data_IF_760927975124
#
_entry.id   IF_760927975124
#
_cell.length_a   1.000
_cell.length_b   1.000
_cell.length_c   1.000
_cell.angle_alpha   90.00
_cell.angle_beta   90.00
_cell.angle_gamma   90.00
#
_symmetry.space_group_name_H-M   'P 1'
#
loop_
_entity.id
_entity.type
_entity.pdbx_description
1 polymer ?
#
# COMPACT_ATOMS: atom_id res chain seq x y z
N UNK A 1 -6.82 -19.41 5.77
CA UNK A 1 -6.86 -20.21 5.11
C UNK A 1 -5.65 -20.17 4.34
N UNK A 2 -4.55 -21.38 4.24
CA UNK A 2 -3.78 -21.61 3.74
C UNK A 2 -2.39 -21.85 4.09
N UNK A 3 -1.49 -22.44 3.11
CA UNK A 3 -0.55 -23.63 3.60
C UNK A 3 1.08 -22.90 3.66
N UNK A 4 1.13 -21.92 3.78
CA UNK A 4 1.77 -20.95 4.17
C UNK A 4 3.33 -21.69 4.85
N UNK A 5 4.37 -22.03 4.71
CA UNK A 5 5.54 -22.97 5.50
C UNK A 5 5.58 -22.18 6.90
N UNK A 6 5.50 -20.93 6.99
CA UNK A 6 5.80 -19.75 8.53
C UNK A 6 4.04 -20.08 9.72
N UNK A 7 3.23 -20.05 8.91
CA UNK A 7 1.72 -20.85 9.59
C UNK A 7 0.69 -21.42 8.78
N UNK A 8 0.74 -22.34 8.73
CA UNK A 8 -0.27 -23.47 7.72
C UNK A 8 -1.68 -23.62 8.59
N UNK A 9 -2.54 -23.44 8.16
CA UNK A 9 -3.98 -23.49 8.27
C UNK A 9 -3.91 -25.10 9.13
N UNK A 10 -4.43 -25.23 10.66
CA UNK A 10 -4.78 -26.41 10.62
C UNK A 10 -6.64 -26.43 10.06
N UNK A 11 -7.11 -27.98 10.14
CA UNK A 11 -8.19 -28.52 10.09
C UNK A 11 -8.36 -28.73 11.48
N UNK A 12 -10.24 -27.56 11.29
CA UNK A 12 -11.10 -27.43 12.54
C UNK A 12 -11.92 -28.95 12.81
N UNK A 13 -12.18 -29.05 14.22
CA UNK A 13 -12.93 -30.24 14.65
C UNK A 13 -14.78 -29.83 13.58
N UNK A 14 -15.43 -31.14 13.38
CA UNK A 14 -15.48 -32.37 14.53
C UNK A 14 -15.11 -33.59 13.68
N UNK A 15 -14.09 -33.11 13.29
CA UNK A 15 -14.01 -34.84 12.19
C UNK A 15 -12.35 -35.53 12.76
N UNK A 16 -12.30 -36.33 12.17
CA UNK A 16 -11.03 -37.43 12.12
C UNK A 16 -9.79 -36.42 11.88
N UNK A 17 -9.94 -35.50 10.93
CA UNK A 17 -8.29 -34.81 10.42
C UNK A 17 -8.48 -33.17 11.54
N UNK A 18 -9.40 -33.37 12.56
CA UNK A 18 -9.06 -32.14 13.36
C UNK A 18 -7.58 -31.97 14.07
N UNK A 19 -6.91 -30.94 14.24
CA UNK A 19 -5.73 -30.42 14.39
C UNK A 19 -4.81 -30.92 13.33
N UNK A 20 -5.24 -31.80 12.25
CA UNK A 20 -4.12 -31.77 10.99
C UNK A 20 -3.66 -30.45 10.31
N UNK A 21 -2.07 -30.44 10.13
CA UNK A 21 -1.89 -29.21 9.13
C UNK A 21 -3.03 -29.45 7.50
N UNK A 22 -3.49 -28.32 7.18
CA UNK A 22 -3.81 -28.36 6.16
C UNK A 22 -3.26 -28.77 4.97
N UNK A 23 -1.93 -28.69 5.02
CA UNK A 23 -0.30 -29.21 3.72
C UNK A 23 -0.42 -30.08 4.17
N UNK A 24 -0.63 -30.87 5.31
CA UNK A 24 -0.23 -32.20 4.94
C UNK A 24 -1.86 -32.79 4.57
N UNK A 25 -2.37 -32.12 5.09
CA UNK A 25 -4.18 -33.14 4.61
C UNK A 25 -4.18 -32.88 2.73
N UNK A 26 -4.00 -31.77 2.39
CA UNK A 26 -3.71 -31.70 1.34
C UNK A 26 -2.90 -32.87 0.44
N UNK A 27 -1.88 -32.58 0.95
CA UNK A 27 -0.82 -34.02 0.15
C UNK A 27 -0.99 -35.18 0.27
N UNK A 28 -1.89 -35.28 0.90
CA UNK A 28 -2.43 -36.43 0.86
C UNK A 28 -3.56 -36.59 0.40
N UNK A 29 -4.27 -35.70 -0.10
CA UNK A 29 -5.79 -35.36 -0.99
C UNK A 29 -5.80 -34.34 -1.90
N UNK A 30 -4.73 -34.82 -3.05
CA UNK A 30 -4.79 -33.50 -4.00
C UNK A 30 -5.55 -33.46 -5.41
N UNK A 31 -6.83 -34.28 -5.12
CA UNK A 31 -7.87 -34.33 -5.91
C UNK A 31 -8.41 -32.81 -5.00
N UNK A 32 -8.27 -32.53 -3.85
CA UNK A 32 -9.38 -31.85 -3.26
C UNK A 32 -8.69 -30.10 -3.99
N UNK A 33 -7.73 -29.64 -4.13
CA UNK A 33 -7.28 -28.88 -5.66
C UNK A 33 -7.91 -28.41 -6.73
N UNK A 34 -7.96 -30.06 -7.61
CA UNK A 34 -8.52 -29.80 -8.69
C UNK A 34 -7.64 -30.10 -9.69
N UNK A 35 -7.51 -30.29 -10.52
CA UNK A 35 -6.82 -31.13 -11.75
C UNK A 35 -5.93 -29.42 -11.86
N UNK A 36 -6.63 -28.75 -12.31
CA UNK A 36 -5.44 -27.31 -12.82
C UNK A 36 -5.00 -26.51 -11.32
N UNK A 37 -4.95 -26.35 -10.51
CA UNK A 37 -4.09 -26.04 -9.19
C UNK A 37 -3.48 -26.70 -8.89
N UNK A 38 -3.92 -28.03 -8.86
CA UNK A 38 -2.15 -29.03 -8.21
C UNK A 38 -0.94 -29.32 -9.58
N UNK A 39 -1.26 -28.89 -10.61
CA UNK A 39 -0.64 -28.94 -11.29
C UNK A 39 0.25 -28.05 -11.78
N UNK A 40 -0.64 -26.66 -11.44
CA UNK A 40 0.21 -25.29 -12.21
C UNK A 40 0.89 -25.25 -10.59
N UNK A 41 0.58 -25.27 -9.28
CA UNK A 41 0.86 -25.15 -8.33
C UNK A 41 1.38 -26.11 -6.78
N UNK A 42 1.60 -27.18 -7.69
CA UNK A 42 1.85 -28.46 -7.40
C UNK A 42 1.87 -28.99 -5.99
N UNK A 43 0.54 -28.76 -5.65
CA UNK A 43 -0.36 -29.35 -4.25
C UNK A 43 -0.04 -28.34 -3.87
N UNK A 44 0.58 -26.90 -3.80
CA UNK A 44 0.29 -25.89 -2.85
C UNK A 44 -1.44 -24.77 -3.31
N UNK A 45 -1.64 -24.83 -2.35
CA UNK A 45 -2.62 -23.78 -2.28
C UNK A 45 -2.26 -22.19 -2.60
N UNK A 46 -2.85 -21.53 -3.86
CA UNK A 46 -2.06 -20.34 -4.25
C UNK A 46 -2.73 -19.48 -4.24
N UNK A 47 -3.19 -19.31 -2.69
CA UNK A 47 -3.60 -17.95 -1.98
C UNK A 47 -3.85 -18.12 -0.27
N UNK A 48 -3.90 -17.18 -0.04
CA UNK A 48 -4.17 -17.10 1.41
C UNK A 48 -4.86 -16.23 1.91
N UNK A 49 -5.96 -17.20 2.41
CA UNK A 49 -7.50 -16.23 3.03
C UNK A 49 -7.28 -16.01 4.45
N UNK A 50 -7.32 -14.80 4.69
CA UNK A 50 -7.46 -14.62 6.90
C UNK A 50 -8.49 -13.20 6.61
N UNK A 51 -8.65 -12.95 8.00
CA UNK A 51 -9.52 -11.81 8.42
C UNK A 51 -8.52 -11.27 9.18
N UNK A 52 -8.43 -10.00 9.01
CA UNK A 52 -7.50 -8.80 9.28
C UNK A 52 -8.05 -7.81 10.31
N UNK A 53 -7.51 -8.31 11.42
CA UNK A 53 -7.84 -7.04 12.20
C UNK A 53 -6.28 -5.81 12.60
N UNK A 54 -6.65 -4.55 11.77
CA UNK A 54 -5.55 -3.65 11.52
C UNK A 54 -6.05 -2.28 12.61
N UNK A 55 -5.46 -2.12 13.62
CA UNK A 55 -5.34 -1.14 14.11
C UNK A 55 -4.28 0.00 13.98
N UNK A 56 -3.35 0.01 13.32
CA UNK A 56 -2.59 0.76 12.94
C UNK A 56 -1.92 0.87 11.16
N UNK A 57 -1.66 2.20 10.63
CA UNK A 57 -1.55 1.48 9.04
C UNK A 57 -0.64 0.53 9.00
N UNK A 58 -0.54 -0.60 8.27
CA UNK A 58 0.18 -1.05 7.41
C UNK A 58 1.50 -0.40 6.66
N UNK A 59 2.12 -1.03 6.61
CA UNK A 59 3.51 -0.01 5.66
C UNK A 59 3.35 -0.25 4.41
N UNK A 60 3.66 0.36 3.28
CA UNK A 60 3.12 1.01 2.02
C UNK A 60 4.19 -0.11 1.49
N UNK A 61 3.51 -1.09 0.68
CA UNK A 61 3.60 -2.15 -0.39
C UNK A 61 2.98 -2.26 -1.79
N UNK A 62 4.92 -1.95 -2.28
CA UNK A 62 4.48 -2.19 -4.46
C UNK A 62 4.71 -4.19 -4.29
N UNK A 63 3.92 -4.45 -5.00
CA UNK A 63 3.93 -6.21 -5.85
C UNK A 63 4.48 -5.77 -6.56
N UNK A 64 5.53 -6.70 -7.00
CA UNK A 64 6.28 -6.75 -8.35
C UNK A 64 4.76 -7.33 -9.44
N UNK A 65 5.11 -7.28 -10.72
CA UNK A 65 4.58 -8.16 -11.71
C UNK A 65 5.26 -9.46 -11.73
N UNK A 66 4.11 -10.10 -12.50
CA UNK A 66 4.98 -11.46 -12.32
C UNK A 66 6.50 -12.13 -12.97
N UNK A 67 6.75 -11.26 -14.21
CA UNK A 67 8.04 -11.62 -14.60
C UNK A 67 9.14 -10.58 -14.02
N UNK A 68 9.02 -9.35 -13.27
CA UNK A 68 9.67 -8.73 -12.29
C UNK A 68 10.01 -9.46 -11.14
N UNK A 69 8.99 -10.55 -10.57
CA UNK A 69 9.43 -10.78 -9.14
C UNK A 69 10.16 -12.18 -9.59
N UNK A 70 10.12 -12.62 -10.50
CA UNK A 70 10.94 -13.79 -10.97
C UNK A 70 12.41 -12.76 -10.96
N UNK A 71 12.83 -11.86 -11.99
CA UNK A 71 14.06 -10.94 -11.55
C UNK A 71 14.59 -10.80 -10.57
N UNK A 72 13.74 -10.20 -9.58
CA UNK A 72 13.81 -10.24 -7.93
C UNK A 72 14.33 -10.94 -7.28
N UNK A 73 13.97 -12.10 -7.79
CA UNK A 73 13.99 -13.38 -6.80
C UNK A 73 15.32 -13.86 -7.17
N UNK A 74 15.63 -14.00 -8.76
CA UNK A 74 17.21 -14.31 -9.00
C UNK A 74 18.10 -13.23 -8.72
N UNK A 75 18.18 -12.26 -8.19
CA UNK A 75 18.96 -11.16 -8.30
C UNK A 75 18.77 -11.25 -6.79
N UNK A 76 17.87 -11.22 -5.93
CA UNK A 76 17.82 -11.12 -4.05
C UNK A 76 17.09 -12.17 -3.63
N UNK A 77 17.40 -12.95 -3.62
CA UNK A 77 16.90 -14.23 -3.27
C UNK A 77 16.45 -14.50 -1.66
N UNK A 78 17.38 -13.80 -0.65
CA UNK A 78 17.13 -13.83 0.90
C UNK A 78 16.08 -12.19 0.97
N UNK A 79 16.16 -11.43 -0.47
CA UNK A 79 14.78 -10.42 0.03
C UNK A 79 13.40 -10.96 -0.34
N UNK A 80 13.46 -11.46 -1.71
CA UNK A 80 12.73 -11.89 -2.22
C UNK A 80 12.62 -13.67 -2.44
N UNK A 81 11.90 -14.35 -1.37
CA UNK A 81 12.15 -15.85 -1.04
C UNK A 81 11.50 -16.85 -1.88
N UNK A 82 10.67 -16.10 -2.67
CA UNK A 82 10.34 -16.55 -3.86
C UNK A 82 9.54 -16.05 -5.64
N UNK A 83 9.85 -16.81 -6.56
CA UNK A 83 9.50 -16.50 -7.77
C UNK A 83 8.30 -15.72 -8.03
N UNK A 84 7.17 -15.35 -7.14
CA UNK A 84 5.78 -15.25 -7.85
C UNK A 84 5.26 -13.84 -7.57
N UNK A 85 4.65 -13.41 -7.73
CA UNK A 85 3.80 -12.62 -7.84
C UNK A 85 3.00 -12.46 -6.45
N UNK A 86 2.47 -11.57 -5.85
CA UNK A 86 1.57 -11.37 -4.52
C UNK A 86 0.20 -10.51 -4.54
N UNK A 87 -1.00 -10.39 -6.09
CA UNK A 87 -2.25 -10.00 -6.29
C UNK A 87 -2.49 -9.83 -5.18
N UNK A 88 -3.75 -8.78 -4.56
CA UNK A 88 -4.18 -9.19 -3.37
C UNK A 88 -5.21 -8.12 -3.36
N UNK A 89 -6.02 -8.78 -2.69
CA UNK A 89 -7.94 -8.50 -2.82
C UNK A 89 -8.39 -8.46 -1.05
N UNK A 90 -9.02 -6.91 -0.72
CA UNK A 90 -9.36 -6.83 0.46
C UNK A 90 -10.78 -6.64 0.08
N UNK A 91 -11.29 -7.47 1.31
CA UNK A 91 -13.27 -7.23 1.33
C UNK A 91 -13.14 -6.59 2.97
N UNK A 92 -14.17 -5.20 2.90
CA UNK A 92 -14.34 -4.69 4.02
C UNK A 92 -15.56 -5.11 4.71
N UNK A 93 -15.02 -5.70 6.21
CA UNK A 93 -16.31 -6.30 7.00
C UNK A 93 -16.80 -5.13 7.82
N UNK A 94 -15.90 -4.43 8.59
CA UNK A 94 -16.63 -3.14 9.02
C UNK A 94 -16.25 -1.67 7.83
N UNK A 95 -16.19 -0.44 8.64
CA UNK A 95 -15.52 0.38 7.75
C UNK A 95 -14.35 0.66 7.80
N UNK A 96 -13.57 0.80 6.91
CA UNK A 96 -11.91 0.42 6.52
C UNK A 96 -11.33 1.51 5.88
N UNK A 97 -10.94 1.72 5.88
CA UNK A 97 -9.48 3.01 5.39
C UNK A 97 -8.21 2.40 4.66
N UNK A 98 -8.02 2.17 3.63
CA UNK A 98 -6.80 2.25 3.16
C UNK A 98 -6.01 3.02 1.88
N UNK A 99 -4.69 3.49 2.19
CA UNK A 99 -4.11 4.00 0.64
C UNK A 99 -4.04 3.37 -0.64
N UNK A 100 -4.50 3.61 -1.28
CA UNK A 100 -4.61 2.64 -3.07
C UNK A 100 -3.94 4.10 -3.91
N UNK A 101 -3.08 3.94 -4.36
CA UNK A 101 -2.45 4.39 -5.12
C UNK A 101 -2.06 6.36 -5.12
N UNK A 102 -1.66 7.21 -5.64
CA UNK A 102 -1.15 8.54 -5.97
C UNK A 102 -2.27 9.27 -6.03
N UNK A 103 -2.89 10.55 -5.58
CA UNK A 103 -3.80 11.27 -5.61
C UNK A 103 -4.29 12.05 -7.10
N UNK A 104 -5.36 12.48 -7.71
CA UNK A 104 -5.15 13.24 -8.43
C UNK A 104 -3.64 14.19 -8.94
N UNK A 105 -3.11 14.77 -9.40
CA UNK A 105 -2.15 14.98 -9.57
C UNK A 105 -2.49 16.72 -9.24
N UNK A 106 -4.13 17.28 -9.61
CA UNK A 106 -4.34 18.33 -9.41
C UNK A 106 -4.70 18.57 -7.80
N UNK A 107 -5.39 17.55 -7.44
CA UNK A 107 -5.02 17.32 -5.69
C UNK A 107 -3.70 17.89 -5.05
N UNK A 108 -2.71 17.16 -5.32
CA UNK A 108 -1.63 16.85 -4.82
C UNK A 108 -0.85 18.81 -4.70
N UNK A 109 -1.22 19.12 -6.44
CA UNK A 109 -0.70 20.38 -6.52
C UNK A 109 -1.29 21.76 -5.90
N UNK A 110 -2.67 21.45 -5.31
CA UNK A 110 -3.38 21.91 -4.04
C UNK A 110 -2.94 22.24 -2.72
N UNK A 111 -2.60 20.46 -2.29
CA UNK A 111 -1.92 20.76 -1.40
C UNK A 111 -0.81 21.39 -1.18
N UNK A 112 0.27 21.17 -2.13
CA UNK A 112 1.87 21.92 -2.25
C UNK A 112 1.76 23.57 -2.50
N UNK A 113 0.51 24.25 -2.83
CA UNK A 113 0.21 25.45 -2.28
C UNK A 113 -0.38 25.79 -0.85
N UNK A 114 -1.20 24.98 -0.02
CA UNK A 114 -1.87 25.26 0.91
C UNK A 114 -1.27 24.62 2.25
N UNK A 115 0.03 23.52 2.05
CA UNK A 115 0.64 22.74 3.20
C UNK A 115 1.98 23.22 2.76
N UNK A 116 2.72 24.33 3.71
CA UNK A 116 3.86 24.48 3.35
C UNK A 116 4.88 23.59 3.98
N UNK A 117 4.62 22.85 4.75
CA UNK A 117 4.87 22.10 6.27
C UNK A 117 5.18 20.82 4.61
N UNK A 118 3.98 20.21 3.82
CA UNK A 118 3.96 19.45 2.63
C UNK A 118 5.12 19.62 1.65
N UNK A 119 5.15 20.77 1.51
CA UNK A 119 5.60 20.88 0.34
C UNK A 119 7.22 21.26 0.60
N UNK A 120 7.43 21.81 1.88
CA UNK A 120 9.04 21.49 2.68
C UNK A 120 9.42 20.02 2.51
N UNK A 121 8.44 19.12 2.63
CA UNK A 121 9.03 17.67 2.84
C UNK A 121 9.24 17.25 1.38
N UNK A 122 8.77 17.41 0.50
CA UNK A 122 8.48 17.10 -0.85
C UNK A 122 9.64 17.81 -1.45
N UNK A 123 10.58 19.07 -0.90
CA UNK A 123 11.41 19.89 -1.79
C UNK A 123 10.88 20.72 -2.54
N UNK A 124 11.72 22.23 -2.92
CA UNK A 124 10.71 23.15 -3.69
C UNK A 124 10.81 23.18 -5.31
N UNK A 125 12.10 22.38 -5.67
CA UNK A 125 12.28 21.83 -6.94
C UNK A 125 11.21 20.42 -7.35
N UNK A 126 11.14 20.08 -6.93
CA UNK A 126 10.14 19.07 -7.18
C UNK A 126 8.95 19.01 -7.50
N UNK A 127 8.42 20.03 -6.31
CA UNK A 127 7.05 21.04 -6.04
C UNK A 127 6.53 21.78 -7.27
N UNK A 128 7.99 22.53 -7.78
CA UNK A 128 7.46 23.37 -8.80
C UNK A 128 7.76 22.64 -9.88
N UNK A 129 7.90 21.99 -10.02
CA UNK A 129 7.71 21.31 -11.17
C UNK A 129 6.78 20.52 -11.81
N UNK A 130 6.01 19.55 -10.37
CA UNK A 130 5.33 19.12 -10.75
C UNK A 130 3.77 20.23 -10.74
N UNK A 131 4.27 21.71 -10.14
CA UNK A 131 3.12 22.46 -10.00
C UNK A 131 3.01 23.41 -11.30
N UNK A 132 4.37 23.54 -12.25
CA UNK A 132 4.45 24.07 -13.81
C UNK A 132 3.54 22.95 -14.46
N UNK A 133 3.80 21.69 -14.62
CA UNK A 133 3.25 20.83 -15.52
C UNK A 133 1.51 21.03 -15.13
N UNK A 134 1.17 21.16 -14.15
CA UNK A 134 -0.32 21.21 -13.97
C UNK A 134 -0.79 22.42 -14.50
N UNK A 135 -0.25 23.57 -14.77
CA UNK A 135 -0.63 24.81 -15.36
C UNK A 135 -1.01 24.57 -16.56
N UNK A 136 0.48 24.44 -17.30
CA UNK A 136 0.47 23.85 -18.45
C UNK A 136 -0.81 22.78 -19.10
N UNK A 137 -1.32 21.92 -18.66
CA UNK A 137 -2.02 20.64 -19.33
C UNK A 137 -3.00 20.51 -18.51
N UNK A 138 -4.30 20.55 -19.11
CA UNK A 138 -5.35 20.54 -18.67
C UNK A 138 -5.92 19.53 -18.09
N UNK A 139 -5.22 17.91 -18.84
CA UNK A 139 -5.60 16.82 -18.20
C UNK A 139 -3.88 15.83 -18.57
N UNK A 140 -3.53 16.44 -16.97
CA UNK A 140 -1.87 16.01 -17.06
C UNK A 140 -1.97 14.52 -16.64
N UNK A 141 -3.16 14.13 -16.14
CA UNK A 141 -3.09 12.96 -15.24
C UNK A 141 -2.19 11.51 -16.40
N UNK A 142 -2.32 11.61 -17.40
CA UNK A 142 -1.96 10.41 -18.24
C UNK A 142 -0.54 11.04 -19.33
N UNK A 143 0.24 11.71 -19.25
CA UNK A 143 1.20 12.03 -19.94
C UNK A 143 2.58 11.75 -19.12
N UNK A 144 3.40 11.26 -20.04
CA UNK A 144 4.58 10.72 -19.36
C UNK A 144 5.27 11.41 -18.72
N UNK A 145 5.44 13.30 -19.34
CA UNK A 145 6.09 14.16 -18.09
C UNK A 145 5.42 14.35 -16.79
N UNK A 146 4.09 14.58 -16.46
CA UNK A 146 3.43 14.09 -15.52
C UNK A 146 3.56 12.94 -14.19
N UNK A 147 3.88 11.39 -15.18
CA UNK A 147 4.17 10.32 -14.19
C UNK A 147 5.79 11.22 -13.61
N UNK A 148 6.62 11.69 -14.36
CA UNK A 148 8.09 11.44 -14.25
C UNK A 148 8.21 12.31 -12.85
N UNK A 149 7.42 13.37 -13.17
CA UNK A 149 7.58 14.64 -12.16
C UNK A 149 6.72 14.24 -11.08
N UNK A 150 5.39 13.15 -10.98
CA UNK A 150 4.81 12.70 -9.71
C UNK A 150 6.04 11.66 -9.57
N UNK A 151 6.52 11.03 -9.86
CA UNK A 151 7.59 10.12 -9.64
C UNK A 151 8.92 10.78 -8.64
N UNK A 152 9.44 12.41 -9.67
CA UNK A 152 10.50 12.86 -8.46
C UNK A 152 10.00 13.61 -7.23
N UNK A 153 8.80 14.10 -7.43
CA UNK A 153 7.67 14.17 -5.73
C UNK A 153 8.01 13.10 -5.04
N UNK A 154 7.30 11.97 -5.23
CA UNK A 154 7.77 11.15 -4.48
C UNK A 154 8.69 10.03 -3.85
N UNK A 155 10.27 10.47 -5.17
CA UNK A 155 11.17 10.14 -4.46
C UNK A 155 11.67 10.99 -3.46
N UNK A 156 11.52 12.38 -3.93
CA UNK A 156 12.42 13.52 -3.05
C UNK A 156 11.14 13.05 -1.51
N UNK A 157 9.87 13.17 -1.34
CA UNK A 157 9.69 13.28 -0.05
C UNK A 157 9.62 11.61 0.80
N UNK A 158 10.72 10.32 -0.16
CA UNK A 158 11.02 8.97 0.38
C UNK A 158 12.15 9.20 0.93
N UNK A 159 13.18 9.86 0.40
CA UNK A 159 14.47 10.47 1.17
C UNK A 159 14.79 11.69 1.69
N UNK A 160 13.59 12.07 2.06
CA UNK A 160 14.08 13.18 2.87
C UNK A 160 14.40 12.84 4.36
N UNK A 161 15.39 13.59 5.01
CA UNK A 161 15.95 13.27 6.25
C UNK A 161 14.69 13.59 7.47
N UNK A 162 14.95 12.51 7.93
CA UNK A 162 14.11 12.29 9.09
C UNK A 162 13.66 13.41 10.84
N UNK A 163 14.64 14.12 10.63
CA UNK A 163 14.80 15.32 11.50
C UNK A 163 13.46 16.51 10.59
N UNK A 164 13.75 16.56 9.36
CA UNK A 164 13.16 17.65 8.25
C UNK A 164 11.24 16.92 8.69
N UNK A 165 11.29 15.88 8.45
CA UNK A 165 9.94 14.94 8.65
C UNK A 165 9.49 15.32 9.49
N UNK A 166 10.03 14.92 10.67
CA UNK A 166 9.66 14.98 12.35
C UNK A 166 9.32 16.84 12.93
N UNK A 167 10.07 18.03 12.28
CA UNK A 167 9.67 19.30 12.60
C UNK A 167 8.61 19.44 11.85
N UNK A 168 8.45 19.16 10.29
CA UNK A 168 7.52 19.11 9.64
C UNK A 168 6.02 19.30 10.05
N UNK A 169 6.36 17.59 10.50
CA UNK A 169 5.17 16.92 11.22
C UNK A 169 4.53 17.93 12.61
N UNK A 170 5.53 17.95 13.55
CA UNK A 170 5.36 19.28 14.70
C UNK A 170 4.76 20.55 14.32
N UNK A 171 4.87 21.12 13.64
CA UNK A 171 4.44 22.33 12.98
C UNK A 171 3.19 22.20 12.45
N UNK A 172 3.32 20.93 11.72
CA UNK A 172 1.73 20.75 10.79
C UNK A 172 0.60 20.60 12.27
N UNK A 173 1.07 19.48 12.94
CA UNK A 173 0.04 19.49 14.35
C UNK A 173 -0.39 20.48 15.23
N UNK A 174 0.90 21.08 15.93
CA UNK A 174 0.45 22.40 16.18
C UNK A 174 -0.44 23.56 15.67
N UNK A 175 -0.66 23.39 14.47
CA UNK A 175 -1.24 24.28 13.54
C UNK A 175 -2.64 23.63 13.66
N UNK A 176 -2.57 22.48 13.41
CA UNK A 176 -4.21 21.85 13.17
C UNK A 176 -4.75 22.01 14.79
N UNK A 177 -3.85 21.96 15.88
CA UNK A 177 -4.76 22.08 17.48
C UNK A 177 -4.70 23.42 17.24
N UNK A 178 -4.09 24.32 17.10
CA UNK A 178 -4.83 25.65 17.26
C UNK A 178 -6.09 25.76 16.22
N UNK A 179 -6.23 25.57 15.05
CA UNK A 179 -7.11 25.41 14.31
C UNK A 179 -8.78 24.74 14.76
N UNK A 180 -8.20 23.74 15.29
CA UNK A 180 -9.60 22.86 15.93
C UNK A 180 -9.85 23.67 17.38
N UNK A 181 -8.98 24.54 17.95
CA UNK A 181 -9.65 25.49 18.92
C UNK A 181 -10.03 26.73 18.62
N UNK A 182 -9.33 26.77 17.51
CA UNK A 182 -10.87 28.33 16.41
C UNK A 182 -11.71 28.14 16.43
N UNK A 183 -12.50 26.61 16.36
CA UNK A 183 -13.56 26.39 16.12
C UNK A 183 -13.70 26.04 14.38
N UNK A 184 -12.51 26.17 13.93
CA UNK A 184 -12.67 25.00 12.58
C UNK A 184 -12.63 23.65 12.21
N UNK A 185 -13.47 23.65 11.72
CA UNK A 185 -13.43 21.64 11.41
C UNK A 185 -12.23 21.86 10.16
N UNK A 186 -10.95 21.08 10.93
CA UNK A 186 -9.79 20.92 9.94
C UNK A 186 -10.04 19.29 9.76
N UNK A 187 -10.61 19.01 8.97
CA UNK A 187 -10.33 17.39 8.74
C UNK A 187 -8.63 17.19 8.50
N UNK A 188 -7.80 17.00 9.48
CA UNK A 188 -6.23 17.27 9.64
C UNK A 188 -5.40 16.33 10.04
N UNK A 189 -6.59 14.93 10.15
CA UNK A 189 -5.91 13.65 10.40
C UNK A 189 -5.01 12.93 9.04
N UNK A 190 -4.73 13.71 8.28
CA UNK A 190 -4.32 12.96 7.04
C UNK A 190 -3.21 13.59 6.60
N UNK A 191 -2.40 14.33 6.89
CA UNK A 191 -1.62 16.00 6.01
C UNK A 191 -0.25 14.54 5.70
N UNK A 192 0.49 14.01 6.52
CA UNK A 192 1.76 13.78 5.53
C UNK A 192 1.75 12.59 4.70
N UNK A 193 1.40 11.10 5.18
CA UNK A 193 1.19 10.76 4.36
C UNK A 193 -0.19 10.53 3.18
N UNK A 194 -1.17 11.37 4.05
CA UNK A 194 -2.47 11.34 2.86
C UNK A 194 -2.18 12.78 1.49
N UNK A 195 -0.94 13.41 1.62
CA UNK A 195 -1.05 14.29 0.69
C UNK A 195 -0.89 14.02 -1.22
N UNK A 196 -0.17 12.63 -0.70
CA UNK A 196 0.39 11.69 -1.85
C UNK A 196 -0.55 10.90 -2.23
N UNK A 197 -1.00 10.17 -1.40
CA UNK A 197 -1.92 8.80 -1.78
C UNK A 197 -3.54 9.27 -1.59
N UNK A 198 -3.92 8.23 -2.72
CA UNK A 198 -5.60 8.96 -2.74
C UNK A 198 -5.89 7.67 -1.21
N UNK A 199 -6.98 8.13 -0.38
CA UNK A 199 -7.83 7.65 0.70
C UNK A 199 -9.11 6.69 -0.29
N UNK A 200 -8.81 5.54 0.13
CA UNK A 200 -9.62 4.68 -0.41
C UNK A 200 -10.82 4.46 1.20
N UNK A 201 -12.26 4.86 1.40
CA UNK A 201 -12.67 4.72 2.49
C UNK A 201 -13.77 3.75 1.88
N UNK A 202 -13.56 2.35 2.50
CA UNK A 202 -14.93 1.64 2.14
C UNK A 202 -16.21 1.07 3.10
N UNK A 203 -17.48 1.14 3.46
CA UNK A 203 -18.14 0.88 4.29
C UNK A 203 -18.97 -0.23 3.91
N UNK A 204 -19.05 -1.10 4.55
CA UNK A 204 -19.82 -2.70 3.96
C UNK A 204 -21.17 -2.48 4.28
#
# INVERSE_FOLDING_TARGET
MGTHHKGPSTIAAPDQYSGQSLRHWLAANPWALGCDVETTFHGDLPFLFKVLSIKKPLSIQAHPTKDHAKELHALLPDKYPDDNHKPEMAIALTTFEAFCGFRPISEIVRYLHRVPEFRCVVGEDAAMELIALERVKADTSSSSEAKEALKRCFSSFMHQEDDIIAQQLANLVAKAEKLKLEGEVVSLYCLHSRCLYFRLAISA
#
